data_IF_990498038864
#
_entry.id   IF_990498038864
#
_cell.length_a   1.000
_cell.length_b   1.000
_cell.length_c   1.000
_cell.angle_alpha   90.00
_cell.angle_beta   90.00
_cell.angle_gamma   90.00
#
_symmetry.space_group_name_H-M   'P 1'
#
loop_
_entity.id
_entity.type
_entity.pdbx_description
1 polymer ?
#
# COMPACT_ATOMS: atom_id res chain seq x y z
N UNK A 1 -24.97 -66.87 -49.80
CA UNK A 1 -23.68 -65.62 -50.31
C UNK A 1 -24.16 -64.44 -49.84
N UNK A 2 -24.02 -63.41 -48.56
CA UNK A 2 -23.89 -62.05 -48.59
C UNK A 2 -23.61 -61.67 -47.48
N UNK A 3 -22.04 -61.79 -47.57
CA UNK A 3 -21.35 -61.11 -45.69
C UNK A 3 -21.90 -59.51 -46.19
N UNK A 4 -22.21 -59.37 -44.45
CA UNK A 4 -22.89 -57.95 -44.39
C UNK A 4 -21.31 -57.35 -43.47
N UNK A 5 -20.41 -56.05 -44.38
CA UNK A 5 -19.54 -55.70 -43.57
C UNK A 5 -20.00 -54.33 -42.62
N UNK A 6 -20.11 -54.72 -41.56
CA UNK A 6 -20.33 -53.38 -40.76
C UNK A 6 -18.74 -52.60 -40.34
N UNK A 7 -18.95 -50.99 -40.75
CA UNK A 7 -17.65 -50.44 -40.64
C UNK A 7 -17.97 -49.81 -39.24
N UNK A 8 -16.80 -50.19 -38.63
CA UNK A 8 -16.30 -49.52 -37.44
C UNK A 8 -16.29 -47.99 -37.70
N UNK A 9 -16.66 -47.44 -37.29
CA UNK A 9 -16.26 -45.77 -37.15
C UNK A 9 -15.48 -45.23 -36.19
N UNK A 10 -13.99 -45.39 -35.75
CA UNK A 10 -13.28 -45.02 -34.28
C UNK A 10 -13.78 -43.82 -34.17
N UNK A 11 -14.32 -43.48 -32.88
CA UNK A 11 -14.07 -42.23 -31.91
C UNK A 11 -13.20 -41.68 -32.04
N UNK A 12 -12.46 -40.40 -33.11
CA UNK A 12 -11.56 -39.79 -32.91
C UNK A 12 -11.05 -39.02 -31.21
N UNK A 13 -10.54 -39.77 -30.63
CA UNK A 13 -10.57 -38.74 -28.93
C UNK A 13 -10.14 -37.56 -29.06
N UNK A 14 -10.97 -36.82 -29.38
CA UNK A 14 -10.97 -35.10 -28.92
C UNK A 14 -9.48 -34.87 -28.46
N UNK A 15 -8.67 -34.34 -28.85
CA UNK A 15 -7.79 -33.56 -28.12
C UNK A 15 -7.14 -33.33 -26.61
N UNK A 16 -7.34 -33.64 -25.61
CA UNK A 16 -7.37 -33.29 -24.21
C UNK A 16 -6.89 -31.56 -24.19
N UNK A 17 -7.54 -30.94 -23.82
CA UNK A 17 -7.05 -29.73 -23.75
C UNK A 17 -6.05 -29.62 -22.91
N UNK A 18 -4.94 -28.59 -23.15
CA UNK A 18 -4.05 -29.01 -21.96
C UNK A 18 -4.66 -28.05 -20.83
N UNK A 19 -4.38 -29.45 -19.53
CA UNK A 19 -5.24 -29.08 -17.99
C UNK A 19 -4.08 -27.73 -17.81
N UNK A 20 -4.94 -26.40 -17.84
CA UNK A 20 -4.29 -25.11 -16.78
C UNK A 20 -3.94 -25.28 -15.69
N UNK A 21 -2.63 -25.95 -15.13
CA UNK A 21 -2.19 -25.79 -13.77
C UNK A 21 -3.26 -25.45 -13.19
N UNK A 22 -3.19 -26.20 -12.09
CA UNK A 22 -4.50 -26.05 -10.70
C UNK A 22 -4.08 -24.87 -10.13
N UNK A 23 -4.14 -24.04 -9.86
CA UNK A 23 -3.90 -22.92 -8.34
C UNK A 23 -3.60 -23.56 -7.06
N UNK A 24 -3.11 -23.20 -6.79
CA UNK A 24 -2.86 -23.32 -5.09
C UNK A 24 -3.71 -23.16 -4.71
N UNK A 25 -4.40 -23.64 -3.47
CA UNK A 25 -5.28 -23.85 -3.04
C UNK A 25 -6.11 -22.82 -2.12
N UNK A 26 -5.32 -21.82 -1.95
CA UNK A 26 -5.60 -20.89 -1.27
C UNK A 26 -6.18 -19.56 -1.99
N UNK A 27 -5.35 -19.48 -3.50
CA UNK A 27 -6.06 -18.90 -4.47
C UNK A 27 -7.47 -19.16 -5.21
N UNK A 28 -7.45 -21.04 -5.22
CA UNK A 28 -8.38 -21.37 -6.11
C UNK A 28 -9.63 -21.07 -4.79
N UNK A 29 -9.50 -20.86 -3.17
CA UNK A 29 -10.80 -20.98 -2.72
C UNK A 29 -11.03 -19.06 -2.57
N UNK A 30 -9.97 -18.22 -2.45
CA UNK A 30 -10.40 -17.33 -2.93
C UNK A 30 -11.33 -16.90 -3.95
N UNK A 31 -10.95 -17.37 -5.23
CA UNK A 31 -11.58 -17.63 -6.27
C UNK A 31 -13.09 -17.96 -6.36
N UNK A 32 -13.26 -19.26 -5.93
CA UNK A 32 -14.24 -19.53 -5.63
C UNK A 32 -15.40 -18.94 -4.18
N UNK A 33 -15.08 -17.78 -3.61
CA UNK A 33 -15.50 -17.33 -2.47
C UNK A 33 -16.11 -16.23 -3.31
N UNK A 34 -15.12 -15.11 -4.08
CA UNK A 34 -15.45 -14.41 -5.26
C UNK A 34 -16.96 -14.82 -5.74
N UNK A 35 -16.75 -15.87 -6.25
CA UNK A 35 -17.80 -16.12 -7.73
C UNK A 35 -18.88 -16.35 -6.76
N UNK A 36 -18.66 -16.80 -5.51
CA UNK A 36 -20.41 -16.91 -4.21
C UNK A 36 -20.83 -15.35 -4.30
N UNK A 37 -20.38 -14.22 -4.53
CA UNK A 37 -20.48 -13.17 -4.29
C UNK A 37 -20.16 -12.62 -3.32
N UNK A 38 -19.07 -12.86 -2.16
CA UNK A 38 -19.04 -13.08 -0.84
C UNK A 38 -17.68 -11.51 -1.27
N UNK A 39 -18.00 -10.08 -0.57
CA UNK A 39 -17.30 -8.98 -1.42
C UNK A 39 -15.81 -8.75 -0.89
N UNK A 40 -15.46 -9.16 0.40
CA UNK A 40 -14.01 -9.17 0.64
C UNK A 40 -13.52 -10.19 -0.34
N UNK A 41 -13.69 -11.58 -0.73
CA UNK A 41 -12.89 -12.22 -1.65
C UNK A 41 -12.98 -11.69 -3.44
N UNK A 42 -14.47 -11.31 -3.50
CA UNK A 42 -14.34 -10.40 -4.75
C UNK A 42 -12.99 -9.22 -4.70
N UNK A 43 -12.78 -8.37 -3.89
CA UNK A 43 -11.66 -7.40 -3.56
C UNK A 43 -10.25 -8.60 -3.26
N UNK A 44 -10.39 -9.28 -2.74
CA UNK A 44 -9.09 -10.31 -2.69
C UNK A 44 -8.25 -11.14 -4.07
N UNK A 45 -9.66 -11.46 -5.18
CA UNK A 45 -9.39 -12.16 -6.66
C UNK A 45 -9.27 -11.11 -7.20
N UNK A 46 -9.51 -9.53 -7.37
CA UNK A 46 -8.87 -8.35 -8.19
C UNK A 46 -7.69 -7.83 -7.87
N UNK A 47 -7.40 -8.43 -6.80
CA UNK A 47 -5.73 -8.31 -6.00
C UNK A 47 -5.19 -8.98 -6.50
N UNK A 48 -5.36 -10.60 -6.68
CA UNK A 48 -4.60 -11.87 -7.42
C UNK A 48 -4.40 -11.75 -8.71
N UNK A 49 -5.33 -10.78 -9.02
CA UNK A 49 -5.63 -10.76 -11.00
C UNK A 49 -4.24 -9.52 -11.19
N UNK A 50 -4.04 -8.66 -10.05
CA UNK A 50 -3.02 -7.67 -10.45
C UNK A 50 -1.70 -8.15 -10.22
N UNK A 51 -1.24 -9.14 -9.14
CA UNK A 51 -0.03 -9.48 -8.15
C UNK A 51 0.38 -10.70 -8.43
N UNK A 52 -0.54 -11.41 -8.65
CA UNK A 52 -0.31 -13.02 -7.77
C UNK A 52 1.04 -13.41 -9.24
N UNK A 53 2.30 -14.22 -8.60
CA UNK A 53 2.85 -14.97 -9.41
C UNK A 53 2.18 -16.27 -10.19
N UNK A 54 1.06 -16.78 -9.69
CA UNK A 54 -0.03 -17.95 -10.00
C UNK A 54 -0.89 -18.01 -10.77
N UNK A 55 -0.90 -16.37 -11.31
CA UNK A 55 -2.48 -16.02 -12.19
C UNK A 55 -1.66 -14.95 -12.83
N UNK A 56 -1.92 -14.94 -14.56
CA UNK A 56 -1.36 -13.78 -15.78
C UNK A 56 -2.14 -12.73 -14.96
N UNK A 57 -1.15 -11.57 -14.81
CA UNK A 57 -1.48 -10.44 -14.60
C UNK A 57 -2.43 -10.03 -16.04
N UNK A 58 -4.18 -9.64 -14.61
CA UNK A 58 -4.87 -9.11 -15.50
C UNK A 58 -5.61 -8.00 -15.40
N UNK A 59 -5.33 -6.66 -15.10
CA UNK A 59 -5.45 -5.39 -14.49
C UNK A 59 -7.20 -4.99 -14.98
N UNK A 60 -7.46 -5.06 -16.30
CA UNK A 60 -9.01 -4.98 -16.97
C UNK A 60 -10.32 -5.98 -16.01
N UNK A 61 -9.49 -7.01 -15.63
CA UNK A 61 -10.46 -8.43 -14.91
C UNK A 61 -10.32 -7.57 -13.75
N UNK A 62 -9.23 -7.44 -12.95
CA UNK A 62 -9.19 -6.64 -11.58
C UNK A 62 -10.22 -5.65 -11.01
N UNK A 63 -10.36 -4.96 -12.02
CA UNK A 63 -10.72 -3.23 -12.14
C UNK A 63 -12.73 -3.23 -12.47
N UNK A 64 -12.64 -4.76 -13.23
CA UNK A 64 -14.57 -5.90 -13.31
C UNK A 64 -14.60 -5.69 -11.80
N UNK A 65 -13.48 -6.68 -11.31
CA UNK A 65 -13.80 -7.33 -9.72
C UNK A 65 -14.40 -6.71 -8.40
N UNK A 66 -13.23 -4.84 -8.63
CA UNK A 66 -13.08 -3.96 -7.71
C UNK A 66 -14.48 -3.40 -8.06
N UNK A 67 -15.28 -3.62 -9.50
CA UNK A 67 -16.21 -2.35 -9.53
C UNK A 67 -17.73 -3.05 -8.94
N UNK A 68 -17.49 -4.63 -9.63
CA UNK A 68 -18.49 -5.31 -8.45
C UNK A 68 -18.75 -4.73 -7.12
N UNK A 69 -17.53 -4.72 -6.38
CA UNK A 69 -17.30 -4.75 -4.91
C UNK A 69 -17.77 -3.60 -4.79
N UNK A 70 -17.66 -2.64 -5.18
CA UNK A 70 -18.23 -1.04 -5.49
C UNK A 70 -19.39 -1.05 -5.55
N UNK A 71 -20.35 -1.71 -6.69
CA UNK A 71 -21.72 -1.09 -6.41
C UNK A 71 -22.45 -2.19 -5.79
N UNK A 72 -21.46 -3.06 -5.15
CA UNK A 72 -22.32 -3.73 -3.38
C UNK A 72 -22.64 -2.54 -2.57
N UNK A 73 -21.89 -1.50 -2.93
CA UNK A 73 -21.96 -0.43 -1.83
C UNK A 73 -20.51 -0.86 -0.61
N UNK A 74 -19.63 -1.85 -1.04
CA UNK A 74 -18.78 -2.46 -0.32
C UNK A 74 -17.02 -1.40 -0.20
N UNK A 75 -16.81 -0.57 0.91
CA UNK A 75 -15.57 0.10 1.03
C UNK A 75 -14.83 0.07 0.30
N UNK A 76 -13.75 -1.41 0.44
CA UNK A 76 -12.52 -1.75 -0.13
C UNK A 76 -13.05 -1.89 -1.49
N UNK A 77 -13.75 -1.74 -1.81
CA UNK A 77 -14.03 -2.08 -3.66
C UNK A 77 -14.11 -0.68 -4.25
N UNK A 78 -14.81 0.20 -3.50
CA UNK A 78 -14.60 1.96 -3.73
C UNK A 78 -13.36 2.15 -3.92
N UNK A 79 -12.48 1.79 -2.67
CA UNK A 79 -11.42 2.07 -2.30
C UNK A 79 -10.18 1.49 -3.68
N UNK A 80 -10.42 -0.06 -3.73
CA UNK A 80 -9.63 -0.17 -5.28
C UNK A 80 -10.04 0.11 -6.40
N UNK A 81 -11.17 0.52 -7.00
CA UNK A 81 -11.55 0.92 -8.07
C UNK A 81 -11.21 2.76 -8.16
N UNK A 82 -11.05 3.05 -7.41
CA UNK A 82 -10.32 4.13 -7.09
C UNK A 82 -8.64 4.45 -7.70
N UNK A 83 -8.09 3.12 -6.91
CA UNK A 83 -6.71 3.05 -7.07
C UNK A 83 -6.60 2.31 -8.79
N UNK A 84 -7.69 1.73 -9.41
CA UNK A 84 -7.62 1.38 -10.34
C UNK A 84 -7.36 3.00 -11.37
N UNK A 85 -8.14 3.84 -11.45
CA UNK A 85 -8.22 4.96 -11.69
C UNK A 85 -6.88 6.11 -11.39
N UNK A 86 -6.18 5.88 -10.33
CA UNK A 86 -5.19 6.69 -9.93
C UNK A 86 -4.03 5.82 -10.66
N UNK A 87 -4.17 5.26 -10.86
CA UNK A 87 -2.50 4.13 -11.60
C UNK A 87 -2.77 3.40 -12.72
N UNK A 88 -4.27 4.24 -13.36
CA UNK A 88 -4.86 3.10 -14.77
C UNK A 88 -4.37 1.49 -15.15
N UNK A 89 -4.80 1.09 -13.57
CA UNK A 89 -4.95 -0.20 -14.07
C UNK A 89 -6.18 -0.74 -14.51
N UNK A 90 -6.01 -0.98 -15.88
CA UNK A 90 -6.94 -1.56 -16.67
C UNK A 90 -7.93 -0.85 -16.95
N UNK A 91 -7.88 0.59 -16.86
CA UNK A 91 -8.41 1.87 -17.83
C UNK A 91 -7.13 3.06 -17.95
N UNK A 92 -7.75 4.14 -18.35
CA UNK A 92 -6.94 5.00 -18.14
C UNK A 92 -7.02 5.80 -17.13
N UNK A 93 -6.35 6.26 -17.43
CA UNK A 93 -5.57 7.29 -15.88
C UNK A 93 -6.41 8.19 -15.32
N UNK A 94 -7.25 8.83 -14.29
CA UNK A 94 -8.24 9.85 -14.23
C UNK A 94 -8.52 9.75 -12.89
N UNK A 95 -7.68 11.16 -12.66
CA UNK A 95 -7.51 11.15 -10.87
C UNK A 95 -9.21 11.71 -10.12
N UNK A 96 -9.97 12.22 -11.20
CA UNK A 96 -10.89 13.21 -10.47
C UNK A 96 -12.07 11.95 -10.55
N UNK A 97 -12.29 10.90 -11.03
CA UNK A 97 -12.76 9.52 -11.01
C UNK A 97 -12.10 9.13 -9.59
N UNK A 98 -10.87 8.89 -9.34
CA UNK A 98 -9.98 8.12 -8.27
C UNK A 98 -10.64 9.15 -7.14
N UNK A 99 -10.64 10.20 -7.11
CA UNK A 99 -11.61 10.91 -5.77
C UNK A 99 -12.52 10.76 -5.36
N UNK A 100 -13.25 10.44 -6.43
CA UNK A 100 -14.87 10.24 -6.21
C UNK A 100 -14.75 8.75 -5.62
N UNK A 101 -14.39 7.55 -6.50
CA UNK A 101 -14.06 6.42 -5.81
C UNK A 101 -13.53 6.26 -4.17
N UNK A 102 -12.77 7.07 -4.42
CA UNK A 102 -12.15 7.30 -2.32
C UNK A 102 -13.33 8.04 -1.37
N UNK A 103 -13.75 8.89 -2.01
CA UNK A 103 -14.69 9.45 -1.22
C UNK A 103 -16.19 8.55 -1.01
N UNK A 104 -16.29 8.10 -1.97
CA UNK A 104 -17.41 6.95 -1.77
C UNK A 104 -16.85 5.65 -0.71
N UNK A 105 -15.76 5.12 -0.99
CA UNK A 105 -14.76 4.24 0.15
C UNK A 105 -14.93 5.21 1.71
N UNK A 106 -14.63 6.29 1.64
CA UNK A 106 -14.73 6.88 3.18
C UNK A 106 -15.96 7.56 4.04
N UNK A 107 -17.01 7.39 2.62
CA UNK A 107 -18.26 7.56 2.88
C UNK A 107 -19.15 5.94 3.68
N UNK A 108 -18.55 4.75 3.28
CA UNK A 108 -18.86 3.40 3.63
C UNK A 108 -17.83 3.11 4.41
N UNK A 109 -17.01 3.75 5.17
CA UNK A 109 -16.32 3.62 6.41
C UNK A 109 -15.08 2.49 5.94
N UNK A 110 -14.54 3.03 5.01
CA UNK A 110 -13.22 2.39 4.71
C UNK A 110 -11.77 3.41 5.04
N UNK A 111 -11.28 2.90 5.91
CA UNK A 111 -9.74 3.65 6.40
C UNK A 111 -9.04 4.09 5.68
N UNK A 112 -8.62 3.18 4.73
CA UNK A 112 -7.89 3.14 3.13
C UNK A 112 -8.52 4.12 2.08
N UNK A 113 -9.42 4.09 1.96
CA UNK A 113 -10.29 4.88 1.30
C UNK A 113 -10.37 6.59 2.15
N UNK A 114 -10.19 6.59 2.79
CA UNK A 114 -10.19 8.00 4.00
C UNK A 114 -8.92 8.72 3.87
N UNK A 115 -7.68 7.71 4.06
CA UNK A 115 -6.30 7.90 3.68
C UNK A 115 -5.96 8.59 2.43
N UNK A 116 -6.58 7.25 1.34
CA UNK A 116 -6.40 8.06 -0.13
C UNK A 116 -7.00 9.47 -0.30
N UNK A 117 -8.36 9.45 -0.20
CA UNK A 117 -9.15 10.78 -0.05
C UNK A 117 -7.80 12.18 0.85
N UNK A 118 -7.89 11.92 1.85
CA UNK A 118 -6.88 12.63 2.30
C UNK A 118 -5.85 12.87 1.65
N UNK A 119 -5.03 12.04 1.31
CA UNK A 119 -3.65 12.22 0.14
C UNK A 119 -3.99 13.49 -0.72
N UNK A 120 -5.25 13.35 -1.82
CA UNK A 120 -5.34 13.64 -2.91
C UNK A 120 -6.42 14.88 -2.44
N UNK A 121 -6.74 15.05 -1.73
CA UNK A 121 -7.49 16.28 -1.23
C UNK A 121 -6.49 17.49 -0.27
N UNK A 122 -5.05 16.84 0.56
CA UNK A 122 -4.36 17.94 0.89
C UNK A 122 -3.05 18.28 -0.06
N UNK A 123 -3.14 17.56 -1.50
CA UNK A 123 -2.37 17.64 -2.44
C UNK A 123 -3.24 18.48 -3.61
N UNK A 124 -4.45 18.56 -3.74
CA UNK A 124 -5.05 19.56 -5.03
C UNK A 124 -4.76 18.31 -6.11
N UNK A 125 -5.08 16.74 -5.98
CA UNK A 125 -4.89 15.54 -7.33
C UNK A 125 -6.06 15.08 -7.63
N UNK A 126 -6.53 15.48 -8.70
CA UNK A 126 -7.67 15.51 -9.43
C UNK A 126 -8.95 15.88 -8.76
N UNK A 127 -8.49 17.02 -7.84
CA UNK A 127 -9.50 18.28 -7.09
C UNK A 127 -9.34 19.20 -6.71
N UNK A 128 -9.33 20.57 -5.67
CA UNK A 128 -8.64 21.52 -5.47
C UNK A 128 -8.00 20.79 -3.92
N UNK A 129 -6.86 21.37 -3.37
CA UNK A 129 -6.46 21.67 -2.14
C UNK A 129 -7.54 21.89 -1.13
N UNK A 130 -7.41 21.23 -0.01
CA UNK A 130 -8.17 21.62 0.93
C UNK A 130 -7.68 21.15 2.37
N UNK A 131 -6.47 21.56 3.14
CA UNK A 131 -6.20 21.36 4.77
C UNK A 131 -6.90 21.03 5.29
N UNK A 132 -8.38 21.34 5.61
CA UNK A 132 -8.85 21.82 6.68
C UNK A 132 -9.85 20.39 6.50
N UNK A 133 -10.28 19.49 5.38
CA UNK A 133 -10.78 18.68 5.10
C UNK A 133 -9.89 17.17 5.02
N UNK A 134 -8.64 17.65 4.56
CA UNK A 134 -7.38 16.51 4.59
C UNK A 134 -6.97 16.21 6.30
N UNK A 135 -7.52 17.09 6.89
CA UNK A 135 -7.19 17.39 8.61
C UNK A 135 -8.04 16.60 9.39
N UNK A 136 -9.42 16.57 8.83
CA UNK A 136 -10.66 15.79 9.16
C UNK A 136 -10.46 14.17 8.66
N UNK A 137 -9.79 14.33 7.47
CA UNK A 137 -9.83 12.98 7.11
C UNK A 137 -9.06 12.06 7.85
N UNK A 138 -7.81 12.60 7.98
CA UNK A 138 -6.46 11.68 8.78
C UNK A 138 -7.41 11.50 10.22
N UNK A 139 -7.55 12.68 10.75
CA UNK A 139 -7.55 12.73 12.45
C UNK A 139 -8.89 11.09 12.09
N UNK A 140 -10.34 10.89 11.47
CA UNK A 140 -10.96 10.05 11.71
C UNK A 140 -10.45 9.07 11.38
N UNK A 141 -9.73 8.60 10.41
CA UNK A 141 -9.07 7.10 10.20
C UNK A 141 -7.89 7.30 11.23
N UNK A 142 -7.20 7.69 11.84
CA UNK A 142 -6.51 7.29 13.03
C UNK A 142 -6.91 7.64 14.26
N UNK A 143 -7.97 8.05 14.66
CA UNK A 143 -9.00 7.39 15.45
C UNK A 143 -9.52 6.34 15.33
N UNK A 144 -9.78 5.11 14.22
CA UNK A 144 -9.71 3.97 14.03
C UNK A 144 -8.93 2.85 13.60
N UNK A 145 -7.41 3.28 14.13
CA UNK A 145 -6.73 2.49 14.42
C UNK A 145 -5.43 2.45 12.78
N UNK A 146 -6.05 3.21 11.70
CA UNK A 146 -5.34 3.39 10.28
C UNK A 146 -3.69 4.01 11.06
N UNK A 147 -2.56 3.54 10.82
CA UNK A 147 -1.33 3.76 11.60
C UNK A 147 -0.81 4.97 10.27
N UNK A 148 -1.07 4.50 9.19
CA UNK A 148 -0.32 5.65 7.73
C UNK A 148 -1.34 7.08 7.83
N UNK A 149 -2.75 7.20 8.55
CA UNK A 149 -3.68 8.47 9.06
C UNK A 149 -2.75 8.88 10.24
N UNK A 150 -2.27 8.09 11.41
CA UNK A 150 -1.88 8.69 12.04
C UNK A 150 -0.43 9.38 12.18
N UNK A 151 0.01 8.70 11.35
CA UNK A 151 1.71 9.60 10.81
C UNK A 151 1.50 11.22 10.88
N UNK A 152 0.23 10.73 9.58
CA UNK A 152 -0.36 12.30 8.68
C UNK A 152 -0.79 13.46 9.84
N UNK A 153 -2.03 13.19 10.57
CA UNK A 153 -2.09 13.47 11.50
C UNK A 153 -1.52 13.81 12.87
N UNK A 154 -0.32 13.39 12.79
CA UNK A 154 0.92 13.71 13.82
C UNK A 154 1.72 15.07 13.50
N UNK A 155 1.63 14.68 11.71
CA UNK A 155 2.38 15.73 11.31
C UNK A 155 1.62 17.37 11.02
N UNK A 156 0.60 17.09 10.84
CA UNK A 156 -0.50 18.40 10.80
C UNK A 156 -0.17 19.17 12.62
N UNK A 157 -0.27 18.18 13.46
CA UNK A 157 -0.35 18.52 15.08
C UNK A 157 0.97 18.97 15.21
N UNK A 158 2.37 18.72 14.61
CA UNK A 158 3.79 19.12 14.89
C UNK A 158 4.44 20.54 13.89
N UNK A 159 3.78 20.33 12.74
CA UNK A 159 3.73 21.52 12.07
C UNK A 159 2.96 23.02 12.56
N UNK A 160 1.59 22.29 12.69
CA UNK A 160 0.64 23.78 12.86
C UNK A 160 0.03 24.33 11.62
N UNK A 161 -0.26 23.48 10.92
CA UNK A 161 -0.59 24.18 9.18
C UNK A 161 -1.96 24.63 9.55
N UNK A 162 -2.93 24.17 9.92
CA UNK A 162 -4.26 24.54 9.70
C UNK A 162 -4.80 24.52 11.66
N UNK A 163 -4.42 23.86 12.45
CA UNK A 163 -4.32 23.56 13.88
C UNK A 163 -3.16 24.47 14.39
N UNK A 164 -3.37 24.74 15.96
CA UNK A 164 -1.91 24.72 16.60
C UNK A 164 -1.64 24.09 16.94
N UNK A 165 -0.58 24.50 16.73
CA UNK A 165 1.08 23.57 17.21
C UNK A 165 1.09 22.51 18.22
N UNK A 166 0.86 21.26 18.52
CA UNK A 166 1.19 20.59 19.52
C UNK A 166 2.03 19.17 19.12
N UNK A 167 3.34 19.53 19.59
CA UNK A 167 3.97 18.39 19.58
C UNK A 167 4.17 17.47 20.64
N UNK A 168 3.39 17.34 21.84
CA UNK A 168 3.43 16.40 22.65
C UNK A 168 2.77 15.49 21.92
N UNK A 169 0.96 15.97 21.66
CA UNK A 169 0.06 14.99 20.76
C UNK A 169 0.89 14.22 19.75
N UNK A 170 1.48 15.19 18.74
CA UNK A 170 2.24 14.69 17.39
C UNK A 170 3.18 13.75 17.96
N UNK A 171 3.92 13.75 18.88
CA UNK A 171 4.83 12.58 19.45
C UNK A 171 3.91 11.24 19.52
N UNK A 172 2.96 11.72 20.68
CA UNK A 172 2.23 10.88 20.98
C UNK A 172 1.15 9.76 20.22
N UNK A 173 0.76 10.31 18.65
CA UNK A 173 0.49 9.83 17.49
C UNK A 173 1.30 9.48 16.25
N UNK A 174 2.41 10.10 16.36
CA UNK A 174 4.03 8.84 15.64
C UNK A 174 3.96 7.47 16.44
N UNK A 175 4.07 7.79 17.86
CA UNK A 175 4.41 6.22 18.65
C UNK A 175 3.40 5.79 18.09
N UNK A 176 1.80 5.35 18.12
CA UNK A 176 0.67 4.88 17.75
C UNK A 176 0.79 4.48 16.07
N UNK A 177 1.10 5.48 15.24
CA UNK A 177 1.57 5.11 13.98
C UNK A 177 2.74 4.01 13.75
N UNK A 178 3.91 4.08 14.98
CA UNK A 178 4.69 3.10 14.89
C UNK A 178 4.70 2.02 14.99
N UNK A 179 3.74 1.81 16.29
CA UNK A 179 3.07 0.44 17.01
C UNK A 179 2.14 0.33 16.07
N UNK A 180 1.29 0.82 15.32
CA UNK A 180 0.64 -0.13 13.94
C UNK A 180 1.33 -0.14 12.81
N UNK A 181 2.80 -0.48 12.86
CA UNK A 181 3.92 -0.81 11.96
C UNK A 181 3.53 0.13 10.66
N UNK A 182 3.37 1.30 10.39
CA UNK A 182 4.09 2.34 9.71
C UNK A 182 5.28 3.00 9.50
N UNK A 183 5.99 2.84 8.98
CA UNK A 183 7.87 2.97 8.84
C UNK A 183 7.93 4.08 9.22
N UNK A 184 6.93 5.13 8.22
CA UNK A 184 6.82 6.51 8.37
C UNK A 184 6.74 7.03 10.01
N UNK A 185 5.53 6.47 10.59
CA UNK A 185 5.38 6.78 11.96
C UNK A 185 6.43 5.94 12.99
N UNK A 186 7.15 4.66 12.31
CA UNK A 186 8.53 4.62 13.45
C UNK A 186 9.93 5.31 12.88
N UNK A 187 10.01 5.80 11.79
CA UNK A 187 11.15 6.84 11.58
C UNK A 187 11.06 7.96 12.41
N UNK A 188 9.45 9.12 12.79
CA UNK A 188 9.64 10.28 13.25
C UNK A 188 9.20 9.81 14.55
N UNK A 189 9.01 8.66 14.91
CA UNK A 189 9.29 8.28 16.43
C UNK A 189 10.70 7.97 16.87
N UNK A 190 11.22 7.40 15.71
CA UNK A 190 12.38 6.53 16.25
C UNK A 190 13.48 8.44 15.95
N UNK A 191 13.13 9.02 15.42
CA UNK A 191 14.01 10.79 15.49
C UNK A 191 14.08 11.34 16.70
N UNK A 192 12.38 11.47 16.98
CA UNK A 192 12.08 11.90 18.09
C UNK A 192 13.04 11.30 19.49
N UNK A 193 12.89 10.19 19.54
CA UNK A 193 13.56 9.29 20.60
C UNK A 193 14.92 9.77 20.22
N UNK A 194 15.56 9.91 19.55
CA UNK A 194 17.38 10.41 19.23
C UNK A 194 17.27 11.48 20.00
N UNK A 195 16.42 12.19 19.55
CA UNK A 195 16.60 14.15 20.39
C UNK A 195 16.34 14.12 21.29
N UNK A 196 15.71 13.18 22.08
CA UNK A 196 15.85 12.97 23.42
C UNK A 196 16.41 12.10 24.32
N UNK A 197 17.74 11.68 23.20
CA UNK A 197 18.70 10.90 24.28
C UNK A 197 18.45 9.33 24.66
N UNK A 198 17.57 8.75 24.08
CA UNK A 198 16.61 7.79 24.12
C UNK A 198 17.50 7.25 22.43
N UNK A 199 18.76 6.71 22.52
CA UNK A 199 19.09 6.16 20.95
C UNK A 199 18.79 4.65 20.98
N UNK A 200 18.63 4.02 22.02
CA UNK A 200 18.88 2.41 21.93
C UNK A 200 17.44 1.99 21.33
N UNK A 201 16.16 3.01 22.02
CA UNK A 201 14.74 2.40 21.86
C UNK A 201 14.45 3.31 20.32
N UNK A 202 15.47 4.29 19.82
CA UNK A 202 15.22 4.51 18.98
C UNK A 202 15.78 3.67 17.31
N UNK A 203 17.45 3.15 17.69
CA UNK A 203 17.58 1.85 16.91
C UNK A 203 16.45 0.85 16.89
N UNK A 204 15.45 0.46 18.02
CA UNK A 204 14.40 -0.38 17.78
C UNK A 204 14.14 -0.57 16.50
N UNK A 205 13.02 0.85 16.72
CA UNK A 205 12.08 1.17 15.55
C UNK A 205 12.78 1.75 14.47
N UNK A 206 14.50 2.05 14.31
CA UNK A 206 14.57 2.35 12.60
C UNK A 206 14.84 0.82 12.01
N UNK A 207 15.27 -0.23 12.92
CA UNK A 207 15.65 -1.53 12.33
C UNK A 207 14.02 -2.38 11.74
N UNK A 208 12.98 -1.90 12.33
CA UNK A 208 12.04 -2.13 11.71
C UNK A 208 11.26 -1.37 10.92
N UNK A 209 11.55 0.21 10.13
CA UNK A 209 11.36 1.31 9.40
C UNK A 209 11.90 0.50 8.32
N UNK A 210 13.25 0.43 8.13
CA UNK A 210 14.23 -0.01 7.23
C UNK A 210 13.73 -0.54 6.17
N UNK A 211 12.86 -1.98 6.81
CA UNK A 211 12.35 -2.73 5.89
C UNK A 211 11.68 -2.06 4.77
N UNK A 212 10.71 -1.17 4.66
CA UNK A 212 9.34 -0.71 4.33
C UNK A 212 9.73 1.04 3.77
N UNK A 213 11.57 1.36 3.97
CA UNK A 213 11.80 2.96 4.07
C UNK A 213 11.17 3.41 2.58
N UNK A 214 10.92 4.39 2.08
CA UNK A 214 11.36 4.90 0.80
C UNK A 214 12.64 5.54 0.87
N UNK A 215 13.32 5.87 0.20
CA UNK A 215 14.15 6.55 -0.31
C UNK A 215 14.73 8.03 0.24
N UNK A 216 14.01 8.79 0.23
CA UNK A 216 13.83 9.57 1.51
C UNK A 216 13.89 9.59 2.80
N UNK A 217 13.11 8.64 3.51
CA UNK A 217 13.58 7.99 4.75
C UNK A 217 15.04 7.84 4.94
N UNK A 218 15.04 6.74 4.16
CA UNK A 218 16.72 6.22 4.38
C UNK A 218 17.77 6.96 4.27
N UNK A 219 17.87 7.67 2.78
CA UNK A 219 18.65 8.93 3.59
C UNK A 219 18.60 9.86 4.69
N UNK A 220 17.37 10.16 5.51
CA UNK A 220 17.20 10.87 6.88
C UNK A 220 18.00 9.60 7.88
N UNK A 221 17.77 8.71 7.50
CA UNK A 221 18.20 7.78 8.62
C UNK A 221 19.76 7.30 8.21
N UNK A 222 20.51 7.39 6.91
CA UNK A 222 21.70 7.34 7.02
C UNK A 222 22.51 8.39 7.28
N UNK A 223 21.84 9.83 7.46
CA UNK A 223 22.53 10.66 7.98
C UNK A 223 22.18 10.99 9.61
N UNK A 224 21.41 10.56 9.94
CA UNK A 224 21.20 10.36 11.70
C UNK A 224 22.27 9.35 12.44
N UNK A 225 21.85 8.30 11.73
CA UNK A 225 22.88 7.29 11.99
C UNK A 225 24.49 7.29 11.94
N UNK A 226 24.95 8.21 10.78
CA UNK A 226 26.41 8.40 10.49
C UNK A 226 26.56 9.44 11.66
N UNK A 227 25.81 10.60 12.19
CA UNK A 227 25.85 11.58 13.09
C UNK A 227 26.26 10.90 14.41
N UNK A 228 25.43 9.98 15.12
CA UNK A 228 25.51 9.02 15.78
C UNK A 228 26.64 8.33 16.19
N UNK A 229 27.41 7.99 15.23
CA UNK A 229 29.19 7.59 15.25
C UNK A 229 28.90 6.49 16.07
N UNK A 230 29.56 6.23 17.35
CA UNK A 230 30.03 4.95 18.03
C UNK A 230 28.79 4.55 18.97
N UNK A 231 27.48 6.26 19.26
CA UNK A 231 26.38 5.52 19.48
C UNK A 231 25.25 4.76 18.98
N UNK A 232 25.45 5.16 17.45
CA UNK A 232 24.78 4.13 16.58
C UNK A 232 24.80 2.78 16.60
N UNK A 233 24.00 2.16 14.94
CA UNK A 233 23.73 0.55 14.76
C UNK A 233 24.74 0.97 13.47
N UNK A 234 25.83 0.42 13.43
CA UNK A 234 26.87 0.36 12.39
C UNK A 234 26.27 -0.84 11.44
N UNK A 235 25.46 -2.11 11.87
CA UNK A 235 24.82 -3.07 10.98
C UNK A 235 23.32 -2.70 10.55
N UNK A 236 23.33 -2.05 11.25
CA UNK A 236 21.85 -0.82 10.63
C UNK A 236 22.06 0.09 9.18
N UNK A 237 23.04 1.30 9.91
CA UNK A 237 23.88 2.36 9.04
C UNK A 237 23.73 1.07 7.57
N UNK A 238 24.69 0.21 7.58
CA UNK A 238 25.01 -0.52 6.02
C UNK A 238 23.87 -1.02 5.30
N UNK A 239 22.69 -1.34 6.59
CA UNK A 239 21.43 -2.23 5.78
C UNK A 239 20.63 -0.60 5.27
N UNK A 240 20.79 0.20 5.59
CA UNK A 240 20.10 1.49 5.05
C UNK A 240 21.25 1.92 4.17
N UNK A 241 22.06 1.78 3.43
CA UNK A 241 23.07 2.21 2.88
C UNK A 241 23.06 0.61 1.37
N UNK A 242 22.54 -0.71 1.58
CA UNK A 242 22.62 -1.30 0.96
C UNK A 242 21.12 -1.11 0.31
N UNK A 243 19.87 -0.54 1.01
CA UNK A 243 18.87 -0.52 0.16
C UNK A 243 18.63 0.32 -0.29
N UNK A 244 19.54 2.12 -0.31
CA UNK A 244 19.50 2.99 -1.06
C UNK A 244 20.65 2.37 -2.31
N UNK A 245 21.43 1.78 -2.48
CA UNK A 245 22.37 1.42 -3.67
C UNK A 245 21.36 0.03 -4.39
N UNK A 246 20.70 -0.51 -3.90
CA UNK A 246 19.13 -1.48 -4.62
C UNK A 246 18.81 -0.31 -5.08
N UNK A 247 18.36 0.90 -4.73
CA UNK A 247 17.55 2.01 -5.61
C UNK A 247 18.36 2.45 -6.56
N UNK A 248 19.56 2.73 -6.43
CA UNK A 248 20.55 3.42 -7.71
C UNK A 248 20.79 4.70 -6.67
N UNK A 249 21.02 5.53 -5.55
CA UNK A 249 20.82 6.33 -4.62
C UNK A 249 22.13 6.13 -4.13
N UNK A 250 22.87 7.46 -3.78
CA UNK A 250 24.37 7.65 -3.44
C UNK A 250 24.11 8.10 -1.69
N UNK A 251 24.73 7.11 -0.67
CA UNK A 251 24.18 7.07 0.60
C UNK A 251 24.84 8.91 0.72
N UNK A 252 24.37 9.82 1.32
CA UNK A 252 25.07 11.07 2.09
C UNK A 252 26.48 11.07 2.05
N UNK A 253 27.25 11.57 1.86
CA UNK A 253 28.57 11.81 2.11
C UNK A 253 29.61 11.02 1.11
N UNK A 254 29.30 9.58 0.27
CA UNK A 254 30.13 9.94 -0.65
C UNK A 254 29.48 10.99 -2.29
N UNK A 255 30.72 11.77 -1.95
CA UNK A 255 30.51 12.18 -3.73
C UNK A 255 30.97 11.25 -4.95
N UNK A 256 30.03 11.18 -5.85
CA UNK A 256 29.93 11.11 -6.99
C UNK A 256 31.34 10.89 -7.91
N UNK A 257 32.36 10.54 -7.70
CA UNK A 257 33.24 10.53 -8.42
C UNK A 257 32.60 10.31 -9.53
N UNK A 258 32.46 10.86 -10.83
CA UNK A 258 32.64 11.16 -12.00
C UNK A 258 33.34 10.86 -12.86
N UNK A 259 33.17 9.69 -13.65
CA UNK A 259 34.34 9.00 -14.56
C UNK A 259 33.89 8.72 -15.95
#
# INVERSE_FOLDING_TARGET
>A
MKRIVRKFLGRKSRPRRPETPALPPQIEQIRQEALKGQHLQIVQWGQVLLDSVHVPRDPAGALEWFTIAASAGFGPGHNMRGRCFQFGWGCEKDLQQAAQCYAAAAAAGDEWGRYNLGILTMRGIGMDADLPRALDLFRTAAGHGHAKSMNLYARFLEEGWVVPQDRAAALDWYRKSAEGGDYRGQHNYATALVDAGKVEEALDWWRQAVVDATSDILLAMDQKLTALGLKGDADLLERVRARLKEMGIAPSGEAVSAQ
#
